data_IF_661440703792
#
_entry.id   IF_661440703792
#
_cell.length_a   1.000
_cell.length_b   1.000
_cell.length_c   1.000
_cell.angle_alpha   90.00
_cell.angle_beta   90.00
_cell.angle_gamma   90.00
#
_symmetry.space_group_name_H-M   'P 1'
#
loop_
_entity.id
_entity.type
_entity.pdbx_description
1 polymer ?
#
# COMPACT_ATOMS: atom_id res chain seq x y z
N UNK A 1 -20.43 12.89 12.41
CA UNK A 1 -21.65 13.06 11.32
C UNK A 1 -22.21 10.77 11.69
N UNK A 2 -22.86 10.55 11.97
CA UNK A 2 -22.99 8.98 12.37
C UNK A 2 -24.06 8.84 10.96
N UNK A 3 -23.64 7.87 9.99
CA UNK A 3 -24.85 7.13 9.03
C UNK A 3 -25.45 6.20 9.48
N UNK A 4 -26.47 6.14 8.37
CA UNK A 4 -27.17 4.55 8.92
C UNK A 4 -26.76 3.53 9.07
N UNK A 5 -25.10 3.26 8.58
CA UNK A 5 -24.44 2.17 8.95
C UNK A 5 -23.53 2.01 10.07
N UNK A 6 -23.82 3.00 11.12
CA UNK A 6 -23.18 3.50 12.47
C UNK A 6 -21.61 3.36 12.22
N UNK A 7 -21.27 4.02 10.99
CA UNK A 7 -20.02 4.77 11.22
C UNK A 7 -19.66 5.94 11.18
N UNK A 8 -19.05 6.40 11.97
CA UNK A 8 -18.54 7.80 12.42
C UNK A 8 -17.57 8.75 11.18
N UNK A 9 -17.81 9.36 10.25
CA UNK A 9 -17.23 9.99 9.90
C UNK A 9 -16.01 10.97 10.03
N UNK A 10 -14.84 10.99 9.48
CA UNK A 10 -14.17 12.20 10.12
C UNK A 10 -14.09 13.47 9.70
N UNK A 11 -13.62 14.76 9.83
CA UNK A 11 -14.04 16.20 9.42
C UNK A 11 -13.87 16.31 8.63
N UNK A 12 -13.92 16.43 7.38
CA UNK A 12 -13.21 17.01 5.85
C UNK A 12 -11.88 18.07 5.98
N UNK A 13 -12.24 19.00 6.79
CA UNK A 13 -10.95 19.67 7.26
C UNK A 13 -9.74 19.09 7.67
N UNK A 14 -9.47 18.60 8.55
CA UNK A 14 -8.71 17.55 9.72
C UNK A 14 -8.07 16.83 8.46
N UNK A 15 -8.79 16.00 7.41
CA UNK A 15 -8.14 14.88 6.48
C UNK A 15 -7.23 15.73 5.62
N UNK A 16 -8.01 16.77 5.14
CA UNK A 16 -7.37 17.36 3.79
C UNK A 16 -5.49 18.00 4.65
N UNK A 17 -5.54 18.82 5.66
CA UNK A 17 -4.49 18.85 7.01
C UNK A 17 -3.39 17.75 6.77
N UNK A 18 -3.93 16.37 7.46
CA UNK A 18 -3.31 15.15 7.40
C UNK A 18 -2.62 14.70 5.99
N UNK A 19 -3.34 14.58 4.73
CA UNK A 19 -2.80 14.21 3.46
C UNK A 19 -1.64 15.25 3.35
N UNK A 20 -2.09 16.74 3.30
CA UNK A 20 -0.90 17.41 3.26
C UNK A 20 0.28 17.49 3.86
N UNK A 21 -0.04 17.27 5.10
CA UNK A 21 1.31 16.68 6.03
C UNK A 21 2.12 15.59 5.93
N UNK A 22 1.13 14.62 5.24
CA UNK A 22 2.07 13.40 4.69
C UNK A 22 2.42 12.94 2.78
N UNK A 23 2.18 14.18 2.56
CA UNK A 23 2.34 13.62 0.93
C UNK A 23 3.82 14.23 0.56
N UNK A 24 4.12 14.91 1.07
CA UNK A 24 5.88 14.70 0.85
C UNK A 24 6.41 13.26 1.33
N UNK A 25 6.17 12.19 2.30
CA UNK A 25 6.54 11.34 2.13
C UNK A 25 6.25 10.26 1.09
N UNK A 26 5.05 10.51 0.59
CA UNK A 26 4.59 9.49 -0.74
C UNK A 26 5.39 10.40 -2.14
N UNK A 27 5.79 11.55 -2.10
CA UNK A 27 6.69 11.67 -3.22
C UNK A 27 7.95 11.89 -3.15
N UNK A 28 8.78 11.60 -1.91
CA UNK A 28 10.13 10.82 -1.55
C UNK A 28 10.06 9.60 -2.28
N UNK A 29 9.24 8.95 -1.91
CA UNK A 29 9.31 6.98 -1.93
C UNK A 29 8.81 7.17 -3.41
N UNK A 30 7.94 7.80 -4.03
CA UNK A 30 7.58 7.63 -5.54
C UNK A 30 8.65 8.41 -6.30
N UNK A 31 9.72 9.04 -5.84
CA UNK A 31 10.83 9.50 -6.73
C UNK A 31 12.26 8.36 -6.31
N UNK A 32 12.24 7.66 -5.19
CA UNK A 32 12.64 6.35 -5.17
C UNK A 32 12.36 5.11 -6.32
N UNK A 33 11.36 4.88 -6.12
CA UNK A 33 10.68 3.57 -6.78
C UNK A 33 10.79 4.53 -8.57
N UNK A 34 10.66 5.42 -9.01
CA UNK A 34 11.16 6.17 -10.39
C UNK A 34 12.53 5.64 -10.68
N UNK A 35 13.07 6.37 -9.70
CA UNK A 35 14.61 6.13 -9.68
C UNK A 35 15.86 4.93 -10.49
N UNK A 36 14.97 4.11 -9.49
CA UNK A 36 15.31 2.92 -9.60
C UNK A 36 14.36 1.87 -10.59
N UNK A 37 13.94 2.48 -11.68
CA UNK A 37 12.98 2.04 -12.72
C UNK A 37 11.57 0.96 -12.12
N UNK A 38 11.17 1.04 -10.88
CA UNK A 38 10.17 0.27 -10.40
C UNK A 38 8.65 0.62 -10.62
N UNK A 39 8.56 1.91 -11.01
CA UNK A 39 7.35 2.41 -11.35
C UNK A 39 7.02 1.74 -12.71
N UNK A 40 6.11 0.57 -12.68
CA UNK A 40 5.01 -0.19 -14.04
C UNK A 40 3.94 -0.01 -14.06
N UNK A 41 3.54 0.94 -15.25
CA UNK A 41 2.01 1.34 -15.36
C UNK A 41 1.39 1.89 -14.17
N UNK A 42 0.57 1.42 -13.94
CA UNK A 42 -0.18 1.75 -12.59
C UNK A 42 0.05 0.63 -11.33
N UNK A 43 0.89 -0.02 -11.68
CA UNK A 43 1.02 -1.17 -10.27
C UNK A 43 1.73 -0.75 -9.50
N UNK A 44 0.97 -1.28 -8.78
CA UNK A 44 1.84 -1.04 -6.79
C UNK A 44 0.89 0.21 -6.69
N UNK A 45 1.30 -0.22 -4.91
CA UNK A 45 0.50 1.14 -4.41
C UNK A 45 1.48 1.66 -2.45
N UNK A 46 1.12 2.50 -2.57
CA UNK A 46 1.94 3.45 -1.03
C UNK A 46 0.69 3.42 0.13
N UNK A 47 0.94 3.52 1.20
CA UNK A 47 0.52 3.56 2.16
C UNK A 47 1.00 4.25 3.68
N UNK A 48 0.16 5.18 4.13
CA UNK A 48 0.34 5.49 5.52
C UNK A 48 -0.50 5.32 6.61
N UNK A 49 -0.05 4.46 7.66
CA UNK A 49 -1.14 4.62 8.97
C UNK A 49 -1.27 6.48 9.53
N UNK A 50 -2.52 6.41 9.46
CA UNK A 50 -2.45 7.97 10.40
C UNK A 50 -3.84 7.73 11.74
N UNK A 51 -3.72 8.85 12.56
CA UNK A 51 -5.26 8.58 13.30
C UNK A 51 -6.35 8.61 13.09
N UNK A 52 -7.01 7.60 13.05
CA UNK A 52 -8.25 7.73 12.61
C UNK A 52 -8.40 6.36 11.36
N UNK A 53 -7.75 6.00 10.45
CA UNK A 53 -7.40 5.21 9.35
C UNK A 53 -6.05 5.42 8.76
N UNK A 54 -6.21 5.11 7.43
CA UNK A 54 -4.76 4.62 6.88
C UNK A 54 -4.48 5.88 5.44
N UNK A 55 -3.91 6.56 4.66
CA UNK A 55 -3.76 7.41 3.58
C UNK A 55 -3.24 6.45 2.35
N UNK A 56 -3.94 6.50 1.08
CA UNK A 56 -3.40 5.41 0.48
C UNK A 56 -3.06 5.55 -0.82
N UNK A 57 -2.44 5.52 -2.02
CA UNK A 57 -2.64 5.97 -3.32
C UNK A 57 -3.91 5.33 -4.01
N UNK A 58 -4.15 6.27 -4.89
CA UNK A 58 -5.67 5.57 -5.64
C UNK A 58 -5.67 4.64 -6.74
N UNK A 59 -6.33 3.84 -6.83
CA UNK A 59 -6.83 3.05 -7.91
C UNK A 59 -6.30 3.68 -9.04
N UNK A 60 -5.36 3.19 -10.06
CA UNK A 60 -4.63 3.78 -11.62
C UNK A 60 -3.54 4.51 -11.11
N UNK A 61 -3.15 5.05 -9.95
CA UNK A 61 -2.41 6.41 -9.66
C UNK A 61 -0.67 5.61 -10.11
N UNK A 62 -0.12 6.58 -10.61
CA UNK A 62 0.84 6.15 -11.29
C UNK A 62 1.99 6.42 -10.02
N UNK A 63 2.81 5.46 -9.47
CA UNK A 63 3.69 5.63 -8.70
C UNK A 63 5.24 6.15 -8.53
N UNK A 64 5.27 6.93 -9.96
CA UNK A 64 6.24 7.91 -10.67
C UNK A 64 5.89 8.94 -10.30
N UNK A 65 4.89 9.43 -9.70
CA UNK A 65 4.81 10.48 -9.14
C UNK A 65 3.06 11.19 -8.65
N UNK A 66 2.18 10.85 -8.07
CA UNK A 66 0.85 10.55 -7.22
C UNK A 66 0.40 11.95 -6.68
N UNK A 67 -0.56 12.34 -7.53
CA UNK A 67 -1.14 13.35 -6.69
C UNK A 67 -1.77 13.31 -5.87
N UNK A 68 -1.83 15.02 -5.45
CA UNK A 68 -2.57 15.35 -3.88
C UNK A 68 -3.84 14.75 -4.20
N UNK A 69 -4.56 15.03 -5.26
CA UNK A 69 -6.00 14.45 -5.07
C UNK A 69 -6.21 12.32 -5.21
N UNK A 70 -4.86 12.01 -5.39
CA UNK A 70 -4.46 10.56 -5.70
C UNK A 70 -4.18 9.83 -4.09
N UNK A 71 -4.19 10.90 -3.18
CA UNK A 71 -4.05 9.68 -2.03
C UNK A 71 -5.36 10.09 -1.47
N UNK A 72 -6.04 8.89 -0.64
CA UNK A 72 -7.15 8.94 -0.35
C UNK A 72 -7.16 8.21 1.10
N UNK A 73 -8.02 9.04 2.22
CA UNK A 73 -8.53 8.71 3.21
C UNK A 73 -9.13 7.49 3.53
N UNK A 74 -9.03 6.36 3.87
CA UNK A 74 -9.80 5.53 4.08
C UNK A 74 -9.51 5.21 5.77
N UNK A 75 -10.87 5.02 6.12
CA UNK A 75 -10.87 5.04 7.93
C UNK A 75 -11.67 4.35 8.35
N UNK A 76 -12.60 3.07 7.37
CA UNK A 76 -13.25 2.17 7.79
C UNK A 76 -12.62 0.78 6.88
N UNK A 77 -12.69 -0.33 7.33
CA UNK A 77 -12.79 -1.15 6.13
C UNK A 77 -13.66 -2.71 7.11
N UNK A 78 -14.74 -3.11 6.53
CA UNK A 78 -15.58 -4.06 6.99
C UNK A 78 -15.42 -5.14 6.01
N UNK A 79 -15.37 -6.58 5.92
CA UNK A 79 -15.50 -7.25 5.17
C UNK A 79 -14.67 -6.99 3.80
N UNK A 80 -15.69 -6.68 2.91
CA UNK A 80 -15.17 -6.20 1.50
C UNK A 80 -15.49 -4.83 0.91
N UNK A 81 -16.42 -4.08 2.27
CA UNK A 81 -16.66 -2.66 2.21
C UNK A 81 -15.66 -1.36 2.24
N UNK A 82 -15.23 -0.90 1.64
CA UNK A 82 -13.98 0.16 1.74
C UNK A 82 -14.79 1.23 1.98
N UNK A 83 -14.79 2.27 3.03
CA UNK A 83 -15.01 3.17 3.89
C UNK A 83 -14.32 4.83 3.66
N UNK A 84 -14.14 5.77 2.88
CA UNK A 84 -12.92 6.65 2.37
C UNK A 84 -13.64 8.02 1.83
N UNK A 85 -12.68 8.84 2.17
CA UNK A 85 -12.77 9.76 1.44
C UNK A 85 -12.06 10.47 0.75
N UNK A 86 -12.10 11.44 -0.84
CA UNK A 86 -11.60 11.36 -1.50
C UNK A 86 -12.50 11.56 -2.68
N UNK A 87 -11.92 11.61 -3.95
CA UNK A 87 -12.74 12.14 -4.96
C UNK A 87 -12.23 10.89 -6.15
N UNK A 88 -11.43 10.07 -5.60
CA UNK A 88 -10.93 9.36 -6.60
C UNK A 88 -10.90 7.78 -5.52
N UNK A 89 -11.35 6.69 -6.08
CA UNK A 89 -11.28 5.16 -5.65
C UNK A 89 -10.00 4.97 -4.91
N UNK A 90 -9.87 4.34 -3.37
CA UNK A 90 -8.52 4.12 -3.43
C UNK A 90 -8.17 2.76 -3.81
N UNK A 91 -6.94 2.15 -3.61
CA UNK A 91 -5.94 1.16 -4.47
C UNK A 91 -7.02 -0.37 -4.04
N UNK A 92 -7.20 -1.15 -5.15
CA UNK A 92 -7.72 -2.26 -5.05
C UNK A 92 -7.23 -3.39 -3.91
N UNK A 93 -5.92 -2.67 -3.61
CA UNK A 93 -5.52 -3.58 -2.25
C UNK A 93 -5.57 -2.92 -0.98
N UNK A 94 -6.15 -2.31 -0.95
CA UNK A 94 -6.50 -1.35 0.53
C UNK A 94 -7.07 -2.48 1.19
N UNK A 95 -7.87 -3.16 1.38
CA UNK A 95 -8.07 -4.38 1.98
C UNK A 95 -7.06 -5.15 2.64
N UNK A 96 -5.77 -5.43 1.53
CA UNK A 96 -4.55 -6.25 2.17
C UNK A 96 -3.59 -4.99 2.95
N UNK A 97 -3.60 -3.73 2.68
CA UNK A 97 -3.03 -3.11 3.45
C UNK A 97 -3.80 -2.96 5.23
N UNK A 98 -5.04 -2.66 4.88
CA UNK A 98 -5.54 -2.41 6.33
C UNK A 98 -5.54 -3.82 7.14
N UNK A 99 -5.49 -4.93 6.74
CA UNK A 99 -5.35 -6.05 7.58
C UNK A 99 -3.69 -6.24 7.97
N UNK A 100 -2.77 -5.87 6.56
CA UNK A 100 -1.16 -6.07 7.59
C UNK A 100 -1.49 -4.56 8.88
N UNK A 101 -2.05 -3.23 8.70
CA UNK A 101 -2.29 -2.89 9.87
C UNK A 101 -2.59 -3.04 11.00
N UNK A 102 -3.40 -3.87 11.26
CA UNK A 102 -4.36 -4.58 12.27
C UNK A 102 -3.38 -5.58 12.81
N UNK A 103 -2.58 -6.07 11.75
CA UNK A 103 -2.12 -7.47 12.50
C UNK A 103 -0.37 -6.88 12.95
N UNK A 104 -0.01 -5.59 12.45
CA UNK A 104 1.22 -5.01 13.03
C UNK A 104 1.04 -3.81 12.83
N UNK A 105 0.45 -3.23 14.40
CA UNK A 105 0.61 -2.37 15.22
C UNK A 105 1.70 -1.43 15.53
N UNK A 106 2.70 -2.35 15.19
CA UNK A 106 4.24 -1.17 15.24
C UNK A 106 4.66 -0.71 13.85
N UNK A 107 3.87 -1.51 13.01
CA UNK A 107 4.59 -0.62 11.71
C UNK A 107 3.60 0.89 10.87
N UNK A 108 3.75 1.38 10.84
CA UNK A 108 3.18 2.91 10.06
C UNK A 108 2.99 3.00 8.14
N UNK A 109 4.34 2.45 7.64
CA UNK A 109 3.92 2.55 6.25
C UNK A 109 4.12 1.42 5.66
N UNK A 110 3.61 1.16 4.23
CA UNK A 110 3.36 0.29 3.46
C UNK A 110 3.70 0.30 2.23
N UNK A 111 4.74 -0.20 1.58
CA UNK A 111 5.38 0.05 -0.07
C UNK A 111 5.06 -1.14 -1.07
N UNK A 112 4.56 -1.36 -1.90
CA UNK A 112 4.14 -2.32 -2.39
C UNK A 112 4.49 -2.12 -4.50
N UNK A 113 5.15 -2.71 -5.25
CA UNK A 113 5.57 -3.08 -6.15
C UNK A 113 5.61 -3.91 -6.86
N UNK A 114 5.10 -3.85 -8.51
CA UNK A 114 4.58 -5.01 -9.36
C UNK A 114 5.75 -5.42 -10.01
N UNK A 115 7.10 -5.81 -9.32
CA UNK A 115 8.35 -6.60 -9.66
C UNK A 115 9.14 -7.19 -8.81
N UNK A 116 9.50 -8.31 -9.74
CA UNK A 116 9.77 -9.62 -9.13
C UNK A 116 11.23 -9.19 -8.08
N UNK A 117 12.55 -10.14 -7.59
CA UNK A 117 13.08 -10.02 -6.99
C UNK A 117 14.27 -10.49 -7.63
N UNK A 118 14.81 -9.87 -7.20
CA UNK A 118 16.72 -9.96 -7.79
C UNK A 118 17.01 -11.20 -7.60
N UNK A 119 16.77 -11.86 -6.09
CA UNK A 119 17.25 -13.10 -5.76
C UNK A 119 16.12 -13.62 -4.70
N UNK A 120 15.05 -14.73 -5.46
CA UNK A 120 14.08 -15.36 -4.78
C UNK A 120 14.80 -16.32 -3.75
N UNK A 121 15.71 -16.02 -2.91
CA UNK A 121 16.30 -17.37 -2.19
C UNK A 121 16.41 -16.64 -1.07
N UNK A 122 16.31 -14.82 -1.53
CA UNK A 122 16.86 -13.65 -0.23
C UNK A 122 15.42 -13.30 0.56
N UNK A 123 14.34 -14.23 -0.29
CA UNK A 123 12.79 -13.30 0.23
C UNK A 123 11.55 -14.08 0.50
N UNK A 124 11.13 -14.37 1.29
CA UNK A 124 9.69 -15.03 1.85
C UNK A 124 8.84 -15.06 0.50
N UNK A 125 8.42 -15.70 -0.31
CA UNK A 125 7.49 -15.43 -1.09
C UNK A 125 6.06 -16.52 -0.51
N UNK A 126 4.82 -16.17 -1.11
CA UNK A 126 3.88 -16.70 -0.75
C UNK A 126 3.32 -18.00 -1.08
N UNK A 127 2.88 -18.80 -0.81
CA UNK A 127 3.01 -20.11 -1.34
C UNK A 127 2.45 -20.27 -2.59
N UNK A 128 1.35 -19.38 -2.55
CA UNK A 128 0.17 -19.45 -3.75
C UNK A 128 0.27 -18.02 -4.18
N UNK A 129 -0.27 -18.38 -5.35
CA UNK A 129 -0.69 -17.19 -6.46
C UNK A 129 -2.13 -16.91 -6.15
N UNK A 130 -2.43 -15.81 -5.27
CA UNK A 130 -3.75 -15.25 -4.92
C UNK A 130 -4.61 -14.11 -5.66
N UNK A 131 -5.49 -14.22 -5.94
CA UNK A 131 -5.94 -12.88 -6.87
C UNK A 131 -5.85 -11.65 -6.26
N UNK A 132 -5.25 -10.66 -6.43
CA UNK A 132 -5.36 -9.09 -5.84
C UNK A 132 -6.25 -8.76 -5.29
N UNK A 133 -6.82 -7.71 -4.61
CA UNK A 133 -7.45 -6.98 -4.15
C UNK A 133 -8.58 -8.06 -3.43
N UNK A 134 -8.43 -9.29 -2.86
CA UNK A 134 -9.11 -10.25 -2.42
C UNK A 134 -8.34 -9.89 -1.01
N UNK A 135 -9.90 -10.51 -0.02
CA UNK A 135 -9.62 -11.07 1.41
C UNK A 135 -8.35 -11.91 1.84
N UNK A 136 -8.43 -12.71 1.02
CA UNK A 136 -7.84 -13.99 0.96
C UNK A 136 -6.07 -13.48 0.81
N UNK A 137 -5.65 -12.90 0.20
CA UNK A 137 -4.38 -12.01 -0.11
C UNK A 137 -3.90 -11.40 0.97
N UNK A 138 -5.19 -10.18 1.22
CA UNK A 138 -4.21 -10.18 2.85
C UNK A 138 -4.56 -10.45 3.54
N UNK A 139 -4.72 -11.60 4.12
CA UNK A 139 -4.69 -13.10 5.35
C UNK A 139 -3.35 -13.42 5.50
N UNK A 140 -3.18 -13.85 3.72
CA UNK A 140 -1.90 -14.82 3.87
C UNK A 140 -0.96 -13.80 3.60
N UNK A 141 -0.97 -12.65 3.14
CA UNK A 141 0.56 -11.30 3.37
C UNK A 141 0.07 -10.85 4.61
N UNK A 142 -0.66 -10.55 5.64
CA UNK A 142 -0.98 -9.98 6.77
C UNK A 142 0.16 -11.02 7.88
N UNK A 143 -0.46 -12.34 7.60
CA UNK A 143 0.36 -13.65 8.49
C UNK A 143 1.52 -13.64 8.28
N UNK A 144 2.21 -13.74 6.96
CA UNK A 144 3.73 -13.94 6.58
C UNK A 144 4.52 -12.71 6.85
N UNK A 145 3.40 -11.46 6.83
CA UNK A 145 4.93 -10.43 7.26
C UNK A 145 4.51 -10.23 9.05
N UNK A 146 3.86 -11.01 9.77
CA UNK A 146 4.53 -11.28 11.20
C UNK A 146 5.58 -11.20 11.80
N UNK A 147 6.67 -12.07 10.68
CA UNK A 147 7.83 -12.39 10.93
C UNK A 147 8.89 -11.64 10.19
N UNK A 148 8.28 -11.02 9.47
CA UNK A 148 9.46 -10.26 8.67
C UNK A 148 8.77 -8.86 7.86
N UNK A 149 9.79 -7.80 7.45
CA UNK A 149 9.27 -6.70 7.19
C UNK A 149 9.24 -6.86 5.42
N UNK A 150 9.45 -7.91 4.88
CA UNK A 150 9.41 -7.73 3.15
C UNK A 150 9.43 -9.35 2.75
N UNK A 151 8.24 -9.31 1.60
CA UNK A 151 7.89 -10.53 1.04
C UNK A 151 7.81 -10.31 -0.30
N UNK A 152 8.08 -11.31 -1.14
CA UNK A 152 7.09 -11.41 -2.47
C UNK A 152 5.93 -11.80 -2.42
N UNK A 153 4.82 -11.43 -2.87
CA UNK A 153 3.37 -11.93 -3.56
C UNK A 153 4.41 -12.42 -4.53
N UNK A 154 3.68 -14.26 -4.55
CA UNK A 154 3.98 -14.86 -6.04
C UNK A 154 2.95 -14.77 -7.37
N UNK A 155 3.92 -14.29 -7.92
CA UNK A 155 3.51 -13.65 -9.56
C UNK A 155 3.68 -11.84 -9.43
N UNK A 156 2.80 -11.68 -8.62
CA UNK A 156 2.30 -10.04 -8.63
C UNK A 156 3.43 -9.21 -7.72
N UNK A 157 4.62 -9.05 -7.34
CA UNK A 157 4.96 -8.44 -7.03
C UNK A 157 6.26 -8.23 -5.46
N UNK A 158 6.80 -7.38 -4.79
CA UNK A 158 7.43 -7.21 -3.60
C UNK A 158 6.37 -6.16 -2.99
N UNK A 159 6.20 -6.34 -1.50
CA UNK A 159 5.78 -5.60 -0.56
C UNK A 159 6.79 -5.40 0.54
N UNK A 160 7.08 -4.17 0.75
CA UNK A 160 7.63 -3.64 2.45
C UNK A 160 7.05 -2.72 3.19
N UNK A 161 7.34 -3.35 4.47
CA UNK A 161 6.65 -2.69 5.84
C UNK A 161 7.29 -2.34 6.78
N UNK A 162 7.40 -0.56 7.26
CA UNK A 162 8.28 0.08 8.24
C UNK A 162 7.55 0.98 8.91
N UNK A 163 8.19 1.90 10.13
CA UNK A 163 7.98 3.08 10.11
C UNK A 163 7.41 4.03 9.71
N UNK A 164 7.96 4.37 8.16
CA UNK A 164 7.53 5.64 7.44
C UNK A 164 7.84 4.88 6.19
N UNK A 165 7.36 5.66 5.20
CA UNK A 165 7.17 5.41 3.74
C UNK A 165 8.28 4.68 3.09
N UNK A 166 9.25 6.33 3.51
CA UNK A 166 10.51 6.27 2.87
C UNK A 166 11.43 4.52 3.17
N UNK A 167 11.32 4.81 4.11
CA UNK A 167 12.05 3.42 4.69
C UNK A 167 11.77 2.15 4.13
N UNK A 168 10.39 2.05 4.15
CA UNK A 168 9.40 0.64 3.26
C UNK A 168 10.10 0.66 2.23
N UNK A 169 9.69 1.92 1.00
CA UNK A 169 10.29 2.02 0.15
C UNK A 169 12.03 2.09 0.06
N UNK A 170 13.00 1.94 0.29
CA UNK A 170 14.16 1.70 0.99
C UNK A 170 14.33 -0.05 0.70
N UNK A 171 13.77 -0.54 1.49
CA UNK A 171 13.65 -2.10 1.60
C UNK A 171 13.29 -2.57 0.25
N UNK A 172 11.88 -2.23 -0.57
CA UNK A 172 11.71 -2.70 -1.97
C UNK A 172 12.66 -2.54 -2.48
N UNK A 173 13.58 -1.63 -2.93
CA UNK A 173 14.10 -1.21 -3.56
C UNK A 173 15.18 -2.20 -3.45
N UNK A 174 16.20 -2.69 -1.99
CA UNK A 174 16.75 -3.46 -1.84
C UNK A 174 16.89 -4.67 -2.93
N UNK A 175 15.49 -4.92 -2.60
CA UNK A 175 15.03 -6.59 -2.75
C UNK A 175 14.39 -6.72 -4.47
N UNK A 176 13.68 -5.71 -5.20
CA UNK A 176 13.57 -5.29 -6.53
C UNK A 176 14.24 -5.71 -7.67
N UNK A 177 13.87 -6.12 -8.66
CA UNK A 177 14.54 -6.31 -10.13
C UNK A 177 13.61 -5.39 -10.87
N UNK A 178 13.90 -4.47 -10.99
CA UNK A 178 13.28 -3.63 -12.38
C UNK A 178 13.03 -4.42 -14.19
N UNK A 179 14.23 -5.16 -14.51
CA UNK A 179 14.25 -6.32 -15.18
C UNK A 179 13.19 -7.89 -15.32
N UNK A 180 12.51 -7.33 -14.27
CA UNK A 180 11.43 -8.51 -13.63
C UNK A 180 9.74 -7.82 -13.64
N UNK A 181 9.09 -6.86 -14.40
CA UNK A 181 8.19 -6.46 -13.97
C UNK A 181 6.68 -7.04 -14.31
N UNK A 182 5.69 -7.05 -13.78
CA UNK A 182 4.28 -7.92 -13.50
C UNK A 182 3.52 -6.88 -14.04
N UNK A 183 3.13 -7.16 -15.41
CA UNK A 183 2.08 -6.09 -15.88
C UNK A 183 0.93 -7.45 -16.17
N UNK A 184 -0.24 -6.44 -15.38
CA UNK A 184 -2.08 -6.89 -14.90
C UNK A 184 -2.27 -6.60 -15.68
N UNK A 185 -3.02 -7.20 -17.29
CA UNK A 185 -4.01 -6.87 -18.56
C UNK A 185 -5.50 -6.80 -17.98
#
# INVERSE_FOLDING_TARGET
MIWNDGVERPDPVNINNIIENKFNEFIESSKLIERNGLAVGSGGNLSIKVPGGILITSSGSQLSGPKLDEIIFVFYVKANDIYYCGSKKPSSETIMHWMIYENRPDIKAISHVNVGPKDEKEIITSKDEITWGTRELGEDTANTLQNTNVMMLKNHGIIAVDKNLVDATKIVVEYADNKKPYIFT
#
